data_IF_653654350870
#
_entry.id   IF_653654350870
#
_cell.length_a   1.000
_cell.length_b   1.000
_cell.length_c   1.000
_cell.angle_alpha   90.00
_cell.angle_beta   90.00
_cell.angle_gamma   90.00
#
_symmetry.space_group_name_H-M   'P 1'
#
loop_
_entity.id
_entity.type
_entity.pdbx_description
1 polymer ?
#
# COMPACT_ATOMS: atom_id res chain seq x y z
N UNK A 1 22.07 23.50 33.53
CA UNK A 1 21.00 23.58 32.10
C UNK A 1 21.70 22.99 31.19
N UNK A 2 22.31 22.65 30.35
CA UNK A 2 23.13 21.80 29.21
C UNK A 2 22.31 20.21 29.77
N UNK A 3 22.47 20.15 30.42
CA UNK A 3 22.24 18.37 30.80
C UNK A 3 20.45 17.76 30.59
N UNK A 4 19.97 18.76 31.14
CA UNK A 4 18.93 18.33 31.46
C UNK A 4 17.99 18.58 29.58
N UNK A 5 18.54 19.28 29.06
CA UNK A 5 18.25 19.66 27.57
C UNK A 5 18.04 18.88 26.85
N UNK A 6 19.60 17.72 26.94
CA UNK A 6 19.85 16.53 26.08
C UNK A 6 19.78 16.10 26.51
N UNK A 7 18.99 15.27 27.95
CA UNK A 7 18.74 13.80 28.22
C UNK A 7 16.82 14.22 27.61
N UNK A 8 16.30 15.42 27.84
CA UNK A 8 14.93 15.56 26.91
C UNK A 8 15.06 15.19 25.62
N UNK A 9 16.19 16.09 24.94
CA UNK A 9 16.15 15.60 23.54
C UNK A 9 16.11 14.64 23.35
N UNK A 10 16.99 13.58 23.72
CA UNK A 10 17.42 11.84 23.64
C UNK A 10 16.12 10.93 23.81
N UNK A 11 15.16 11.63 24.84
CA UNK A 11 14.01 10.99 24.99
C UNK A 11 13.16 10.70 23.93
N UNK A 12 12.66 12.24 23.82
CA UNK A 12 11.94 12.29 22.89
C UNK A 12 12.34 12.18 21.56
N UNK A 13 13.57 12.31 21.36
CA UNK A 13 14.06 11.15 19.59
C UNK A 13 14.00 9.92 19.68
N UNK A 14 14.23 9.24 20.78
CA UNK A 14 14.27 7.78 21.19
C UNK A 14 12.68 7.55 21.46
N UNK A 15 11.69 8.14 22.07
CA UNK A 15 10.35 8.04 21.62
C UNK A 15 9.71 8.23 20.86
N UNK A 16 10.16 9.49 19.57
CA UNK A 16 9.59 9.71 18.32
C UNK A 16 10.27 8.44 17.10
N UNK A 17 11.50 8.18 17.60
CA UNK A 17 12.42 6.66 16.76
C UNK A 17 11.22 5.55 17.26
N UNK A 18 11.00 5.47 18.66
CA UNK A 18 10.18 4.03 18.89
C UNK A 18 8.67 4.37 18.29
N UNK A 19 8.06 4.81 18.38
CA UNK A 19 6.78 5.17 17.25
C UNK A 19 7.09 5.33 16.07
N UNK A 20 8.04 5.60 15.45
CA UNK A 20 8.33 5.50 13.82
C UNK A 20 8.66 4.68 13.51
N UNK A 21 9.35 3.62 14.30
CA UNK A 21 9.92 2.50 14.47
C UNK A 21 8.43 1.48 14.47
N UNK A 22 7.54 1.55 15.70
CA UNK A 22 6.31 0.73 15.63
C UNK A 22 5.17 1.29 14.97
N UNK A 23 5.00 2.32 13.74
CA UNK A 23 4.22 2.60 12.99
C UNK A 23 4.71 1.82 11.56
N UNK A 24 6.16 1.74 11.22
CA UNK A 24 7.04 1.08 10.14
C UNK A 24 6.82 -0.27 10.05
N UNK A 25 6.63 -0.79 11.59
CA UNK A 25 6.47 -2.24 11.47
C UNK A 25 4.48 -2.62 11.82
N UNK A 26 4.20 -1.44 11.40
CA UNK A 26 2.74 -1.36 11.60
C UNK A 26 1.83 -1.53 10.16
N UNK A 27 2.47 -0.65 8.70
CA UNK A 27 2.25 -0.86 7.91
C UNK A 27 2.12 -2.56 6.96
N UNK A 28 2.97 -3.30 7.16
CA UNK A 28 3.29 -4.31 6.82
C UNK A 28 2.16 -5.31 7.77
N UNK A 29 2.30 -4.94 8.72
CA UNK A 29 1.50 -5.96 10.08
C UNK A 29 -0.02 -5.89 9.41
N UNK A 30 -0.70 -4.41 9.74
CA UNK A 30 -2.03 -4.37 9.32
C UNK A 30 -2.58 -4.32 7.49
N UNK A 31 -1.65 -4.52 6.66
CA UNK A 31 -1.23 -5.26 5.18
C UNK A 31 -1.52 -6.33 5.05
N UNK A 32 -0.98 -7.38 6.07
CA UNK A 32 -0.97 -8.87 5.76
C UNK A 32 -2.43 -8.96 6.61
N UNK A 33 -3.13 -8.39 7.62
CA UNK A 33 -4.25 -8.25 8.26
C UNK A 33 -5.60 -8.22 7.77
N UNK A 34 -5.74 -6.73 6.95
CA UNK A 34 -6.84 -6.69 6.18
C UNK A 34 -7.08 -7.76 4.91
N UNK A 35 -5.82 -8.52 4.11
CA UNK A 35 -5.93 -8.91 3.19
C UNK A 35 -5.66 -10.80 3.64
N UNK A 36 -6.16 -10.98 5.14
CA UNK A 36 -6.16 -12.64 5.60
C UNK A 36 -7.07 -13.18 4.68
N UNK A 37 -7.33 -14.65 4.03
CA UNK A 37 -8.23 -15.29 3.53
C UNK A 37 -9.42 -15.86 4.18
N UNK A 38 -9.27 -15.52 5.88
CA UNK A 38 -10.26 -15.98 6.82
C UNK A 38 -11.50 -14.38 6.91
N UNK A 39 -11.05 -13.61 6.50
CA UNK A 39 -12.01 -12.24 6.26
C UNK A 39 -13.11 -12.44 5.37
N UNK A 40 -14.60 -12.48 5.84
CA UNK A 40 -15.89 -12.88 5.26
C UNK A 40 -15.98 -11.62 4.11
N UNK A 41 -15.84 -10.39 4.83
CA UNK A 41 -15.52 -9.05 3.51
C UNK A 41 -14.69 -7.71 3.89
N UNK A 42 -14.03 -6.84 3.17
CA UNK A 42 -13.06 -5.91 3.43
C UNK A 42 -12.92 -5.43 4.71
N UNK A 43 -12.26 -5.40 5.45
CA UNK A 43 -11.81 -4.31 6.56
C UNK A 43 -11.63 -3.15 6.29
N UNK A 44 -12.92 -2.16 6.45
CA UNK A 44 -12.43 -0.78 5.73
C UNK A 44 -11.53 0.24 7.04
N UNK A 45 -11.62 -0.15 8.09
CA UNK A 45 -11.50 0.12 8.84
C UNK A 45 -9.72 0.12 9.12
N UNK A 46 -9.44 -1.11 8.37
CA UNK A 46 -7.62 -1.21 8.53
C UNK A 46 -7.38 -0.47 7.13
N UNK A 47 -7.93 -0.87 5.97
CA UNK A 47 -7.63 -0.23 5.12
C UNK A 47 -7.55 1.16 5.01
N UNK A 48 -7.96 2.30 5.74
CA UNK A 48 -8.11 3.59 6.26
C UNK A 48 -7.04 4.20 6.89
N UNK A 49 -7.00 3.37 7.67
CA UNK A 49 -5.81 3.01 9.15
C UNK A 49 -4.46 2.85 8.10
N UNK A 50 -4.01 2.08 6.97
CA UNK A 50 -2.90 1.54 6.02
C UNK A 50 -3.01 3.02 5.42
N UNK A 51 -4.13 3.94 4.82
CA UNK A 51 -3.68 5.07 3.95
C UNK A 51 -3.04 6.34 5.31
N UNK A 52 -3.73 6.10 6.18
CA UNK A 52 -3.15 7.42 7.18
C UNK A 52 -1.92 7.22 7.65
N UNK A 53 -1.08 5.98 7.88
CA UNK A 53 -0.02 5.26 7.81
C UNK A 53 0.91 5.81 6.95
N UNK A 54 0.16 5.24 5.71
CA UNK A 54 1.46 5.68 4.18
C UNK A 54 1.49 7.24 4.13
N UNK A 55 0.57 7.91 4.40
CA UNK A 55 0.38 9.59 4.44
C UNK A 55 1.67 10.36 5.09
N UNK A 56 0.92 9.87 6.86
CA UNK A 56 1.95 10.53 8.01
C UNK A 56 3.69 10.04 8.03
N UNK A 57 3.79 8.72 7.12
CA UNK A 57 5.09 8.31 7.49
C UNK A 57 5.87 8.35 6.45
N UNK A 58 7.45 8.17 7.12
CA UNK A 58 8.24 8.44 5.76
C UNK A 58 8.39 7.16 4.85
N UNK A 59 8.25 5.46 5.70
CA UNK A 59 8.32 4.76 5.09
C UNK A 59 6.87 3.99 4.67
N UNK A 60 6.04 4.33 5.24
CA UNK A 60 4.86 4.02 4.97
C UNK A 60 4.75 3.45 3.42
N UNK A 61 4.60 4.24 2.29
CA UNK A 61 4.63 4.41 0.88
C UNK A 61 5.23 2.73 0.71
N UNK A 62 6.79 2.69 1.31
CA UNK A 62 7.44 1.77 0.41
C UNK A 62 7.13 0.31 0.86
N UNK A 63 6.89 0.24 2.77
CA UNK A 63 6.06 -0.93 3.05
C UNK A 63 4.94 -1.41 3.26
N UNK A 64 3.89 -0.43 3.03
CA UNK A 64 2.66 -0.64 2.17
C UNK A 64 2.96 -1.40 1.10
N UNK A 65 4.22 -0.90 -0.02
CA UNK A 65 4.15 -1.34 -1.75
C UNK A 65 4.52 -3.06 -1.06
N UNK A 66 5.86 -3.29 -0.35
CA UNK A 66 6.28 -4.35 -0.18
C UNK A 66 5.29 -5.59 0.51
N UNK A 67 4.56 -5.22 1.62
CA UNK A 67 3.26 -6.08 1.61
C UNK A 67 2.50 -6.38 0.61
N UNK A 68 1.53 -5.32 -0.36
CA UNK A 68 0.94 -5.94 -1.43
C UNK A 68 1.44 -6.48 -2.38
N UNK A 69 2.54 -6.39 -2.93
CA UNK A 69 3.57 -6.93 -3.26
C UNK A 69 4.08 -7.97 -3.05
N UNK A 70 4.52 -8.78 -1.74
CA UNK A 70 4.60 -9.93 -1.38
C UNK A 70 3.19 -10.84 -1.32
N UNK A 71 1.68 -10.02 -1.27
CA UNK A 71 0.07 -10.62 -0.64
C UNK A 71 0.26 -10.96 -2.37
N UNK A 72 0.26 -10.93 -3.16
CA UNK A 72 -0.07 -10.72 -5.03
C UNK A 72 0.65 -11.92 -5.54
N UNK A 73 1.97 -11.79 -5.10
CA UNK A 73 3.49 -12.39 -6.13
C UNK A 73 2.87 -14.20 -5.97
N UNK A 74 2.21 -14.52 -6.88
CA UNK A 74 2.34 -16.11 -7.31
C UNK A 74 1.12 -16.64 -6.32
N UNK A 75 -0.01 -15.99 -5.78
CA UNK A 75 -0.94 -16.00 -4.76
C UNK A 75 -2.06 -16.42 -5.22
N UNK A 76 -2.73 -17.86 -5.31
CA UNK A 76 -3.99 -18.78 -5.63
C UNK A 76 -4.96 -18.23 -5.17
N UNK A 77 -5.06 -17.69 -4.10
CA UNK A 77 -5.90 -17.66 -3.19
C UNK A 77 -7.02 -16.28 -3.49
N UNK A 78 -7.80 -16.65 -4.40
CA UNK A 78 -8.19 -15.14 -5.22
C UNK A 78 -8.40 -14.41 -4.60
N UNK A 79 -9.47 -14.92 -3.45
CA UNK A 79 -9.91 -13.96 -2.09
C UNK A 79 -8.87 -12.97 -1.64
N UNK A 80 -7.48 -13.46 -1.08
CA UNK A 80 -6.46 -12.70 -0.31
C UNK A 80 -6.18 -11.51 -1.77
N UNK A 81 -6.11 -12.20 -2.92
CA UNK A 81 -5.49 -11.56 -4.49
C UNK A 81 -6.93 -10.28 -4.72
N UNK A 82 -8.01 -10.24 -3.89
CA UNK A 82 -8.92 -9.09 -4.36
C UNK A 82 -9.31 -8.40 -3.22
N UNK A 83 -8.85 -8.85 -1.88
CA UNK A 83 -8.89 -8.12 -0.50
C UNK A 83 -7.55 -7.16 -0.99
N UNK A 84 -6.29 -7.70 -1.40
CA UNK A 84 -4.89 -7.25 -1.75
C UNK A 84 -5.29 -5.79 -2.84
N UNK A 85 -6.03 -6.01 -4.08
CA UNK A 85 -6.31 -5.00 -5.10
C UNK A 85 -7.32 -4.17 -4.50
N UNK A 86 -8.14 -4.67 -3.45
CA UNK A 86 -8.87 -3.74 -3.02
C UNK A 86 -8.14 -2.62 -2.04
N UNK A 87 -7.35 -2.83 -1.26
CA UNK A 87 -6.54 -2.03 -0.42
C UNK A 87 -5.67 -1.79 -1.45
N UNK A 88 -5.05 -1.80 -2.31
CA UNK A 88 -4.07 -1.21 -2.90
C UNK A 88 -4.83 0.04 -3.97
N UNK A 89 -6.23 -0.10 -4.43
CA UNK A 89 -6.88 1.04 -5.12
C UNK A 89 -7.76 1.80 -4.43
N UNK A 90 -8.19 1.66 -2.61
CA UNK A 90 -8.06 2.27 -1.92
C UNK A 90 -7.38 2.98 -2.01
N UNK A 91 -5.50 2.69 -1.19
CA UNK A 91 -4.71 3.61 -1.35
C UNK A 91 -3.92 4.43 -2.30
N UNK A 92 -4.63 4.24 -3.64
CA UNK A 92 -4.61 4.61 -5.03
C UNK A 92 -5.66 5.81 -4.79
N UNK A 93 -6.76 6.09 -4.76
CA UNK A 93 -7.34 7.04 -3.85
C UNK A 93 -7.49 7.93 -2.64
N UNK A 94 -6.60 7.73 -2.00
CA UNK A 94 -6.92 7.96 -0.70
C UNK A 94 -5.14 8.78 0.08
N UNK A 95 -4.43 8.21 -1.14
CA UNK A 95 -3.08 8.69 -0.73
C UNK A 95 -2.23 9.61 -1.84
N UNK A 96 -1.32 10.41 -1.58
CA UNK A 96 -0.41 11.28 -2.81
C UNK A 96 0.59 10.79 -3.28
N UNK A 97 1.25 11.46 -4.07
CA UNK A 97 2.00 11.05 -4.79
C UNK A 97 3.34 10.56 -4.77
N UNK A 98 3.78 10.49 -3.65
CA UNK A 98 4.77 9.45 -2.45
C UNK A 98 4.13 7.94 -2.72
N UNK A 99 2.96 7.71 -2.83
CA UNK A 99 2.40 6.55 -2.74
C UNK A 99 2.32 5.95 -4.41
N UNK A 100 1.84 7.23 -5.40
CA UNK A 100 1.88 6.70 -6.49
C UNK A 100 2.70 6.43 -7.42
N UNK A 101 4.40 6.94 -7.24
CA UNK A 101 5.38 7.01 -7.70
C UNK A 101 5.82 5.05 -7.86
N UNK A 102 5.58 5.23 -6.35
CA UNK A 102 5.48 3.14 -6.36
C UNK A 102 4.75 2.31 -6.89
N UNK A 103 3.47 3.23 -7.31
CA UNK A 103 2.56 2.28 -7.92
C UNK A 103 2.48 2.27 -9.46
N UNK A 104 3.18 3.50 -10.25
CA UNK A 104 3.64 3.43 -11.35
C UNK A 104 4.50 2.81 -11.61
N UNK A 105 5.50 2.36 -10.94
CA UNK A 105 6.34 1.43 -11.11
C UNK A 105 6.75 0.41 -12.65
N UNK A 106 6.98 0.47 -13.26
CA UNK A 106 7.26 -0.52 -14.60
C UNK A 106 6.92 -1.99 -13.62
N UNK A 107 8.25 -2.54 -12.80
CA UNK A 107 8.24 -3.66 -12.17
C UNK A 107 7.32 -3.96 -11.11
N UNK A 108 6.50 -2.70 -10.85
CA UNK A 108 5.14 -3.44 -9.98
C UNK A 108 4.20 -4.19 -10.96
N UNK A 109 4.31 -3.29 -11.68
CA UNK A 109 3.24 -3.38 -13.17
C UNK A 109 3.01 -4.11 -14.05
N UNK A 110 4.42 -4.72 -14.64
CA UNK A 110 4.52 -5.84 -15.46
C UNK A 110 5.04 -7.20 -14.15
N UNK A 111 5.48 -6.63 -13.52
CA UNK A 111 6.27 -8.20 -12.65
C UNK A 111 5.01 -8.42 -11.66
N UNK A 112 4.13 -7.96 -11.18
CA UNK A 112 3.12 -8.55 -9.94
C UNK A 112 1.11 -8.43 -10.72
N UNK A 113 1.38 -7.27 -11.24
CA UNK A 113 -0.12 -6.68 -12.20
C UNK A 113 -0.50 -7.86 -12.74
N UNK A 114 0.40 -7.73 -14.15
CA UNK A 114 0.06 -8.07 -15.24
C UNK A 114 0.01 -9.91 -15.45
N UNK A 115 1.24 -10.29 -14.22
CA UNK A 115 1.20 -11.53 -14.00
C UNK A 115 0.06 -12.08 -13.14
N UNK A 116 -0.87 -11.31 -12.60
CA UNK A 116 -1.92 -11.92 -12.22
C UNK A 116 -2.71 -12.58 -12.83
N UNK A 117 -2.74 -11.57 -13.99
CA UNK A 117 -4.33 -12.18 -14.92
C UNK A 117 -3.68 -13.23 -16.26
N UNK A 118 -1.99 -13.78 -16.27
CA UNK A 118 -1.91 -14.34 -17.11
C UNK A 118 -2.67 -15.70 -17.33
N UNK A 119 -2.93 -16.17 -18.28
CA UNK A 119 -3.29 -17.36 -18.52
C UNK A 119 -2.66 -18.59 -17.70
N UNK A 120 -1.40 -18.47 -17.50
CA UNK A 120 -0.93 -19.49 -16.06
C UNK A 120 -1.55 -19.51 -14.68
N UNK A 121 -2.64 -18.46 -14.55
CA UNK A 121 -2.63 -18.37 -13.12
C UNK A 121 -4.48 -18.57 -13.18
N UNK A 122 -4.81 -18.49 -14.30
CA UNK A 122 -6.30 -18.63 -14.95
C UNK A 122 -7.24 -17.78 -13.74
N UNK A 123 -7.33 -16.76 -13.54
CA UNK A 123 -7.88 -15.97 -12.34
C UNK A 123 -9.09 -15.89 -12.75
N UNK A 124 -10.65 -15.93 -11.64
CA UNK A 124 -11.43 -15.35 -11.86
C UNK A 124 -11.64 -14.18 -12.88
N UNK A 125 -13.00 -14.05 -13.80
CA UNK A 125 -13.50 -12.52 -14.51
C UNK A 125 -12.96 -11.30 -13.82
N UNK A 126 -14.04 -11.33 -12.08
CA UNK A 126 -13.75 -10.35 -11.25
C UNK A 126 -12.69 -10.09 -10.90
N UNK A 127 -11.51 -10.73 -10.90
CA UNK A 127 -10.07 -10.47 -10.24
C UNK A 127 -9.24 -9.70 -11.67
N UNK A 128 -9.56 -10.30 -12.63
CA UNK A 128 -9.18 -9.62 -14.10
C UNK A 128 -9.91 -8.13 -14.29
N UNK A 129 -10.91 -7.85 -14.39
CA UNK A 129 -11.25 -6.64 -14.17
C UNK A 129 -10.69 -6.01 -13.20
N UNK A 130 -11.04 -6.27 -11.97
CA UNK A 130 -9.96 -5.65 -11.19
C UNK A 130 -9.12 -4.79 -11.51
N UNK A 131 -7.80 -5.87 -11.74
CA UNK A 131 -6.60 -5.82 -12.16
C UNK A 131 -6.33 -4.52 -13.30
N UNK A 132 -7.38 -4.99 -14.57
CA UNK A 132 -7.58 -3.91 -15.83
C UNK A 132 -7.55 -2.78 -15.29
N UNK A 133 -8.87 -2.43 -14.34
CA UNK A 133 -9.46 -1.08 -14.32
C UNK A 133 -8.30 -0.40 -12.83
N UNK A 134 -7.49 -1.22 -12.66
CA UNK A 134 -6.36 -0.35 -11.86
C UNK A 134 -5.41 -0.02 -12.82
N UNK A 135 -4.74 -0.70 -14.10
CA UNK A 135 -4.12 -0.65 -14.52
C UNK A 135 -4.50 0.66 -15.68
N UNK A 136 -5.53 0.44 -15.77
CA UNK A 136 -6.46 1.85 -16.78
C UNK A 136 -6.61 2.99 -15.78
N UNK A 137 -6.71 2.88 -14.59
CA UNK A 137 -7.05 4.08 -13.49
C UNK A 137 -5.84 4.74 -13.66
N UNK A 138 -4.43 4.06 -13.66
CA UNK A 138 -3.34 4.85 -13.99
C UNK A 138 -2.82 5.63 -14.80
N UNK A 139 -3.51 5.67 -16.12
CA UNK A 139 -3.61 6.17 -17.32
C UNK A 139 -4.18 7.44 -17.12
N UNK A 140 -5.67 7.61 -16.52
CA UNK A 140 -6.51 8.49 -16.22
C UNK A 140 -5.02 9.96 -14.67
N UNK A 141 -4.48 9.15 -13.99
CA UNK A 141 -4.07 9.77 -12.86
C UNK A 141 -2.83 10.72 -13.53
N UNK A 142 -1.85 9.94 -14.68
CA UNK A 142 -0.88 11.28 -15.41
C UNK A 142 -1.84 12.13 -15.73
N UNK A 143 -2.60 12.46 -16.57
CA UNK A 143 -3.58 13.72 -17.12
C UNK A 143 -4.19 14.82 -15.94
N UNK A 144 -4.38 13.58 -14.75
CA UNK A 144 -4.45 15.24 -13.45
C UNK A 144 -3.55 15.89 -12.41
N UNK A 145 -2.00 15.10 -12.88
CA UNK A 145 -0.75 15.55 -12.25
C UNK A 145 -0.58 16.27 -13.14
N UNK A 146 -0.84 16.77 -14.23
CA UNK A 146 -0.35 18.04 -15.54
C UNK A 146 -1.22 19.20 -15.31
N UNK A 147 -2.15 18.92 -14.37
CA UNK A 147 -2.92 20.03 -14.13
C UNK A 147 -2.50 20.80 -12.88
N UNK A 148 -1.72 20.60 -12.33
CA UNK A 148 -1.50 21.36 -11.16
C UNK A 148 0.05 22.07 -11.17
N UNK A 149 -0.14 22.58 -12.79
CA UNK A 149 0.77 23.69 -13.44
C UNK A 149 0.08 25.02 -13.38
N UNK A 150 0.00 25.42 -12.16
CA UNK A 150 -0.12 26.84 -11.75
C UNK A 150 -0.19 26.93 -10.43
#
# INVERSE_FOLDING_TARGET
>A
MSFFLTFIFITVFRYYHYLHYSYSVCGLFLTEKATDGSLQNEDWTLNMEICDIINETEEGPKDAMRAVKKRLNGNRNFREVMLALTVLETCVKNCGHRFHVHVANRDFIEGVLVKIITPKTNPPAIVQDKVLSLIQNRCGLETRSDGLGL
#
